data_IF_294257652830
#
_entry.id   IF_294257652830
#
_cell.length_a   1.000
_cell.length_b   1.000
_cell.length_c   1.000
_cell.angle_alpha   90.00
_cell.angle_beta   90.00
_cell.angle_gamma   90.00
#
_symmetry.space_group_name_H-M   'P 1'
#
loop_
_entity.id
_entity.type
_entity.pdbx_description
1 polymer ?
#
# COMPACT_ATOMS: atom_id res chain seq x y z
N UNK A 1 -26.20 6.06 3.52
CA UNK A 1 -25.46 6.45 2.11
C UNK A 1 -25.05 7.90 1.77
N UNK A 2 -23.67 8.13 1.70
CA UNK A 2 -23.33 9.41 1.46
C UNK A 2 -22.72 9.35 -0.01
N UNK A 3 -23.10 10.62 -0.44
CA UNK A 3 -22.82 10.75 -1.73
C UNK A 3 -21.74 11.92 -1.94
N UNK A 4 -20.48 11.25 -3.06
CA UNK A 4 -19.47 12.18 -3.10
C UNK A 4 -19.60 13.07 -4.13
N UNK A 5 -19.75 14.42 -4.15
CA UNK A 5 -20.00 14.84 -5.89
C UNK A 5 -18.25 15.37 -6.01
N UNK A 6 -17.55 15.36 -6.80
CA UNK A 6 -16.28 16.00 -7.24
C UNK A 6 -16.44 17.38 -8.08
N UNK A 7 -16.17 18.96 -7.80
CA UNK A 7 -16.40 19.24 -8.55
C UNK A 7 -15.25 20.03 -9.51
N UNK A 8 -15.38 20.14 -10.37
CA UNK A 8 -13.48 21.01 -11.16
C UNK A 8 -12.83 19.56 -11.48
N UNK A 9 -13.10 18.26 -11.84
CA UNK A 9 -12.67 17.18 -11.96
C UNK A 9 -11.96 17.51 -13.69
N UNK A 10 -10.94 17.37 -13.91
CA UNK A 10 -10.13 17.60 -15.30
C UNK A 10 -10.63 16.79 -16.34
N UNK A 11 -11.46 16.97 -17.53
CA UNK A 11 -12.10 15.79 -18.18
C UNK A 11 -11.05 15.04 -18.80
N UNK A 12 -9.90 15.30 -18.89
CA UNK A 12 -8.80 14.02 -19.25
C UNK A 12 -9.13 12.99 -18.17
N UNK A 13 -8.96 13.72 -16.94
CA UNK A 13 -9.06 12.98 -15.62
C UNK A 13 -10.29 11.75 -15.75
N UNK A 14 -11.37 12.37 -16.00
CA UNK A 14 -12.66 12.05 -16.02
C UNK A 14 -12.98 10.55 -17.24
N UNK A 15 -12.28 11.20 -18.68
CA UNK A 15 -11.74 10.01 -19.60
C UNK A 15 -11.62 9.15 -19.34
N UNK A 16 -9.83 9.06 -18.72
CA UNK A 16 -9.19 8.18 -18.32
C UNK A 16 -9.91 7.21 -17.15
N UNK A 17 -10.51 7.64 -16.15
CA UNK A 17 -11.40 6.84 -14.75
C UNK A 17 -12.04 5.93 -15.87
N UNK A 18 -13.25 6.83 -16.85
CA UNK A 18 -14.32 5.92 -17.14
C UNK A 18 -13.81 4.87 -18.42
N UNK A 19 -12.93 5.22 -19.06
CA UNK A 19 -12.04 4.20 -19.63
C UNK A 19 -11.82 2.68 -18.96
N UNK A 20 -11.03 3.16 -18.02
CA UNK A 20 -10.82 2.14 -17.04
C UNK A 20 -11.63 1.18 -16.39
N UNK A 21 -12.48 1.94 -15.74
CA UNK A 21 -13.98 1.76 -15.53
C UNK A 21 -14.80 0.24 -16.27
N UNK A 22 -14.93 1.16 -17.12
CA UNK A 22 -15.19 0.24 -18.57
C UNK A 22 -14.48 -1.51 -18.78
N UNK A 23 -13.15 -0.94 -18.92
CA UNK A 23 -12.57 -2.34 -19.16
C UNK A 23 -12.28 -3.21 -17.78
N UNK A 24 -12.85 -2.89 -16.89
CA UNK A 24 -13.39 -3.66 -15.69
C UNK A 24 -14.72 -4.14 -15.40
N UNK A 25 -15.50 -3.53 -16.37
CA UNK A 25 -16.81 -4.23 -16.29
C UNK A 25 -17.76 -2.92 -14.96
N UNK A 26 -17.22 -2.38 -14.60
CA UNK A 26 -18.08 -1.42 -13.36
C UNK A 26 -18.28 -0.25 -14.09
N UNK A 27 -19.48 0.60 -13.70
CA UNK A 27 -19.65 1.90 -13.72
C UNK A 27 -18.27 2.72 -13.29
N UNK A 28 -18.59 4.11 -13.30
CA UNK A 28 -18.12 4.97 -12.84
C UNK A 28 -17.48 5.02 -11.57
N UNK A 29 -19.33 5.16 -10.36
CA UNK A 29 -19.04 5.51 -9.29
C UNK A 29 -18.82 4.32 -8.90
N UNK A 30 -18.74 3.06 -8.89
CA UNK A 30 -18.49 2.15 -8.16
C UNK A 30 -16.84 1.65 -9.00
N UNK A 31 -15.70 2.15 -9.84
CA UNK A 31 -14.49 1.92 -10.04
C UNK A 31 -14.19 3.07 -9.26
N UNK A 32 -14.47 4.69 -8.94
CA UNK A 32 -13.72 5.42 -8.31
C UNK A 32 -14.09 4.51 -6.88
N UNK A 33 -15.41 4.22 -6.20
CA UNK A 33 -15.31 4.00 -4.64
C UNK A 33 -14.34 3.00 -4.91
N UNK A 34 -14.19 2.10 -5.42
CA UNK A 34 -13.53 1.02 -5.21
C UNK A 34 -11.80 1.41 -5.09
N UNK A 35 -11.21 2.37 -5.63
CA UNK A 35 -9.88 2.96 -6.16
C UNK A 35 -9.51 4.05 -4.77
N UNK A 36 -10.62 4.34 -4.35
CA UNK A 36 -10.73 5.09 -3.19
C UNK A 36 -10.77 4.01 -1.79
N UNK A 37 -11.18 3.07 -1.62
CA UNK A 37 -10.80 2.18 -0.94
C UNK A 37 -9.47 1.47 -0.53
N UNK A 38 -8.91 1.00 -1.77
CA UNK A 38 -7.93 0.59 -2.08
C UNK A 38 -6.90 1.61 -1.83
N UNK A 39 -6.87 2.81 -1.76
CA UNK A 39 -6.12 4.03 -1.22
C UNK A 39 -6.12 4.02 0.20
N UNK A 40 -7.17 3.84 0.70
CA UNK A 40 -7.41 4.28 2.25
C UNK A 40 -6.79 2.60 3.01
N UNK A 41 -6.35 1.39 2.25
CA UNK A 41 -6.25 0.52 3.14
C UNK A 41 -4.81 0.72 3.43
N UNK A 42 -3.94 1.84 2.24
CA UNK A 42 -2.75 2.29 3.17
C UNK A 42 -2.81 3.36 4.07
N UNK A 43 -1.83 3.18 4.92
CA UNK A 43 -1.72 4.12 5.97
C UNK A 43 -0.66 5.69 5.31
N UNK A 44 -1.31 6.76 5.38
CA UNK A 44 -0.64 7.66 5.27
C UNK A 44 0.67 7.93 6.08
N UNK A 45 1.54 8.19 4.79
CA UNK A 45 3.41 8.19 5.18
C UNK A 45 3.68 8.72 6.78
N UNK A 46 2.82 9.96 7.18
CA UNK A 46 3.41 10.58 8.32
C UNK A 46 2.55 9.57 9.58
N UNK A 47 1.54 8.80 9.31
CA UNK A 47 0.86 7.63 10.32
C UNK A 47 1.96 6.44 10.51
N UNK A 48 2.58 6.07 9.29
CA UNK A 48 2.88 4.92 9.32
C UNK A 48 4.49 5.25 9.83
N UNK A 49 5.13 6.32 9.75
CA UNK A 49 6.56 6.91 10.04
C UNK A 49 6.13 7.14 11.55
N UNK A 50 5.12 7.54 12.10
CA UNK A 50 4.52 7.76 13.75
C UNK A 50 4.87 6.10 14.14
N UNK A 51 4.52 5.20 13.70
CA UNK A 51 4.33 3.93 14.29
C UNK A 51 5.66 3.55 13.84
N UNK A 52 6.56 3.40 13.24
CA UNK A 52 7.67 3.31 13.21
C UNK A 52 8.80 3.54 14.18
N UNK A 53 8.50 4.84 14.58
CA UNK A 53 9.33 5.58 15.39
C UNK A 53 8.45 4.72 17.39
N UNK A 54 7.20 5.02 17.17
CA UNK A 54 6.62 4.37 18.66
C UNK A 54 6.83 2.77 18.74
N UNK A 55 7.71 2.50 17.78
CA UNK A 55 8.39 0.83 17.89
C UNK A 55 9.14 1.10 18.64
N UNK A 56 9.55 0.06 20.18
CA UNK A 56 10.87 0.22 20.40
C UNK A 56 11.34 -1.06 20.07
N UNK A 57 13.07 -0.40 19.45
CA UNK A 57 14.11 -1.17 19.39
C UNK A 57 13.48 -2.90 19.55
N UNK A 58 13.93 -3.62 18.53
CA UNK A 58 13.74 -5.21 18.83
C UNK A 58 15.35 -5.12 19.18
N UNK A 59 15.82 -5.99 20.45
CA UNK A 59 16.41 -6.55 20.85
C UNK A 59 16.69 -8.03 20.00
N UNK A 60 17.63 -7.87 18.77
CA UNK A 60 18.49 -8.98 17.94
C UNK A 60 20.02 -9.21 18.35
N UNK A 61 19.59 -10.76 18.94
CA UNK A 61 20.64 -10.98 19.57
C UNK A 61 21.70 -11.30 18.05
N UNK A 62 21.95 -10.69 17.11
CA UNK A 62 23.43 -10.49 16.08
C UNK A 62 24.22 -12.05 16.12
N UNK A 63 24.93 -12.02 17.13
CA UNK A 63 26.02 -12.80 17.27
C UNK A 63 25.21 -14.39 17.01
N UNK A 64 24.38 -14.70 17.95
CA UNK A 64 23.73 -16.03 18.12
C UNK A 64 22.67 -16.63 16.03
N UNK A 65 22.41 -15.54 15.63
CA UNK A 65 22.34 -14.96 13.85
C UNK A 65 22.93 -15.34 13.23
N UNK A 66 23.98 -15.04 13.85
CA UNK A 66 25.39 -15.30 12.50
C UNK A 66 26.15 -16.42 12.65
N UNK A 67 25.89 -16.87 13.94
CA UNK A 67 26.65 -18.23 13.92
C UNK A 67 25.68 -19.40 13.67
N UNK A 68 24.20 -19.40 13.42
CA UNK A 68 23.55 -20.40 12.90
C UNK A 68 23.46 -20.34 11.40
N UNK A 69 23.47 -18.80 10.65
CA UNK A 69 23.66 -18.76 9.39
C UNK A 69 25.16 -19.88 8.75
N UNK A 70 26.13 -19.60 9.68
CA UNK A 70 27.53 -20.05 9.21
C UNK A 70 27.68 -21.10 9.40
N UNK A 71 26.68 -22.15 10.52
CA UNK A 71 26.91 -23.25 10.56
C UNK A 71 26.07 -24.06 9.50
N UNK A 72 24.99 -23.31 9.04
CA UNK A 72 24.58 -23.96 7.22
C UNK A 72 25.23 -22.91 6.06
N UNK A 73 26.29 -22.23 6.14
CA UNK A 73 27.22 -22.39 4.95
C UNK A 73 28.46 -22.74 4.92
N UNK A 74 28.43 -24.19 4.89
CA UNK A 74 29.49 -24.91 4.03
C UNK A 74 30.72 -23.99 3.10
N UNK A 75 31.79 -23.56 3.43
CA UNK A 75 32.75 -22.84 2.06
C UNK A 75 33.10 -24.18 0.87
N UNK A 76 32.80 -25.23 1.20
CA UNK A 76 34.09 -26.11 1.12
C UNK A 76 33.09 -26.97 -0.61
N UNK A 77 31.75 -26.56 -0.84
CA UNK A 77 31.54 -27.26 -2.11
C UNK A 77 32.06 -26.09 -3.39
#
# INVERSE_FOLDING_TARGET
>A
MSTLQVRNLPDDLHARLGERARRVGLSMSEYVTRVLRADLERPLFEDWAASVRSTRPRDIDVASTLDAVRDEYDPTE
#
